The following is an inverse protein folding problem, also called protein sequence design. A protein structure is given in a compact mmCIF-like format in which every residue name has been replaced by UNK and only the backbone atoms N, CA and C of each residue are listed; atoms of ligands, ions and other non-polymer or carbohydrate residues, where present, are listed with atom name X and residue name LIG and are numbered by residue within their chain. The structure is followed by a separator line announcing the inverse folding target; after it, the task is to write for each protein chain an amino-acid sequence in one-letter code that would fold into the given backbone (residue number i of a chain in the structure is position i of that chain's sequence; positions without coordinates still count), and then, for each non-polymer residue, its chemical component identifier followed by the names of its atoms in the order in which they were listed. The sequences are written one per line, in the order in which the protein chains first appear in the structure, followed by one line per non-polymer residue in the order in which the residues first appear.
data_IF_943852219083
#
_entry.id   IF_943852219083
#
_cell.length_a   1.000
_cell.length_b   1.000
_cell.length_c   1.000
_cell.angle_alpha   90.00
_cell.angle_beta   90.00
_cell.angle_gamma   90.00
#
_symmetry.space_group_name_H-M   'P 1'
#
loop_
_entity.id
_entity.type
_entity.pdbx_description
1 polymer ?
#
# COMPACT_ATOMS: atom_id res chain seq x y z
N UNK A 1 -30.66 -22.45 -64.66
CA UNK A 1 -30.71 -21.40 -63.29
C UNK A 1 -30.11 -22.04 -62.18
N UNK A 2 -28.88 -21.69 -61.76
CA UNK A 2 -28.14 -22.25 -60.70
C UNK A 2 -29.13 -21.75 -59.41
N UNK A 3 -28.55 -22.76 -58.33
CA UNK A 3 -28.10 -22.80 -57.33
C UNK A 3 -26.82 -23.89 -56.49
N UNK A 4 -25.71 -23.79 -56.44
CA UNK A 4 -25.03 -24.66 -55.73
C UNK A 4 -25.43 -24.52 -54.53
N UNK A 5 -25.40 -25.81 -53.56
CA UNK A 5 -25.75 -25.91 -52.00
C UNK A 5 -24.61 -25.90 -51.37
N UNK A 6 -23.98 -24.70 -50.72
CA UNK A 6 -22.47 -24.34 -49.88
C UNK A 6 -22.90 -25.07 -48.45
N UNK A 7 -21.79 -26.03 -47.97
CA UNK A 7 -22.18 -26.66 -46.82
C UNK A 7 -21.22 -25.27 -46.11
N UNK A 8 -21.92 -25.32 -44.73
CA UNK A 8 -21.22 -24.02 -44.36
C UNK A 8 -21.10 -25.10 -43.11
N UNK A 9 -19.36 -25.44 -43.05
CA UNK A 9 -18.61 -26.24 -41.67
C UNK A 9 -18.47 -25.10 -40.83
N UNK A 10 -19.35 -25.45 -39.36
CA UNK A 10 -18.94 -24.64 -38.05
C UNK A 10 -17.49 -25.29 -37.71
N UNK A 11 -16.54 -25.00 -37.66
CA UNK A 11 -15.46 -25.24 -36.36
C UNK A 11 -15.72 -24.42 -35.26
N UNK A 12 -16.49 -25.36 -34.78
CA UNK A 12 -15.94 -25.20 -32.74
C UNK A 12 -14.56 -24.56 -32.49
N UNK A 13 -14.16 -24.01 -32.34
CA UNK A 13 -12.70 -23.63 -31.60
C UNK A 13 -13.02 -23.61 -30.30
N UNK A 14 -12.87 -24.19 -29.72
CA UNK A 14 -12.68 -24.45 -28.18
C UNK A 14 -11.38 -24.03 -27.76
N UNK A 15 -11.67 -22.54 -27.38
CA UNK A 15 -10.36 -21.74 -26.81
C UNK A 15 -10.49 -22.01 -25.43
N UNK A 16 -8.67 -23.14 -25.46
CA UNK A 16 -8.20 -23.60 -24.68
C UNK A 16 -7.55 -22.78 -24.04
N UNK A 17 -8.06 -22.50 -22.27
CA UNK A 17 -7.61 -21.29 -21.23
C UNK A 17 -5.94 -21.81 -21.41
N UNK A 18 -5.18 -20.64 -21.41
CA UNK A 18 -3.96 -21.03 -21.15
C UNK A 18 -4.03 -21.07 -19.20
N UNK A 19 -2.88 -21.46 -18.59
CA UNK A 19 -3.29 -21.85 -17.03
C UNK A 19 -2.14 -20.44 -17.14
N UNK A 20 -2.30 -19.62 -16.42
CA UNK A 20 -1.66 -18.76 -15.28
C UNK A 20 -0.55 -19.54 -14.87
N UNK A 21 0.39 -19.70 -15.32
CA UNK A 21 2.03 -19.73 -15.12
C UNK A 21 1.90 -19.75 -13.82
N UNK A 22 1.94 -19.92 -12.65
CA UNK A 22 2.63 -19.22 -11.48
C UNK A 22 3.97 -19.92 -11.41
N UNK A 23 4.50 -18.04 -11.28
CA UNK A 23 6.26 -18.00 -11.89
C UNK A 23 6.60 -19.29 -10.37
N UNK A 24 7.79 -19.63 -10.32
CA UNK A 24 8.18 -20.43 -9.08
C UNK A 24 8.66 -19.12 -8.55
N UNK A 25 8.66 -19.25 -7.23
CA UNK A 25 9.45 -18.60 -6.64
C UNK A 25 11.01 -18.02 -6.50
N UNK A 26 11.27 -16.74 -6.89
CA UNK A 26 13.28 -16.92 -7.32
C UNK A 26 13.55 -16.80 -5.76
N UNK A 27 14.96 -17.30 -5.75
CA UNK A 27 15.96 -17.26 -5.22
C UNK A 27 16.57 -15.78 -4.80
N UNK A 28 15.82 -14.91 -5.36
CA UNK A 28 16.10 -13.61 -6.00
C UNK A 28 16.75 -12.98 -4.32
N UNK A 29 17.57 -12.41 -3.72
CA UNK A 29 17.85 -11.83 -2.54
C UNK A 29 16.13 -10.25 -2.45
N UNK A 30 16.21 -10.89 -1.28
CA UNK A 30 14.84 -9.50 -0.71
C UNK A 30 14.86 -8.90 -0.15
N UNK A 31 15.68 -7.89 -0.40
CA UNK A 31 16.04 -6.61 0.74
C UNK A 31 14.72 -5.55 0.87
N UNK A 32 13.26 -5.89 0.46
CA UNK A 32 12.26 -4.88 0.81
C UNK A 32 12.03 -5.90 2.19
N UNK A 33 12.14 -5.50 3.12
CA UNK A 33 11.56 -6.56 4.32
C UNK A 33 9.84 -6.22 4.79
N UNK A 34 8.85 -5.39 4.23
CA UNK A 34 8.14 -5.20 4.01
C UNK A 34 6.99 -6.57 3.67
N UNK A 35 7.59 -7.23 2.16
CA UNK A 35 7.42 -8.27 1.47
C UNK A 35 7.71 -9.18 2.59
N UNK A 36 8.52 -9.21 3.22
CA UNK A 36 9.20 -10.53 3.80
C UNK A 36 7.75 -10.62 5.04
N UNK A 37 7.54 -9.48 6.00
CA UNK A 37 6.68 -9.51 7.02
C UNK A 37 5.14 -9.71 6.26
N UNK A 38 4.72 -9.31 5.24
CA UNK A 38 3.64 -9.52 4.63
C UNK A 38 3.06 -10.76 4.17
N UNK A 39 4.22 -11.52 3.64
CA UNK A 39 4.48 -12.69 3.71
C UNK A 39 4.28 -14.22 4.99
N UNK A 40 4.73 -13.61 5.91
CA UNK A 40 4.34 -13.86 7.15
C UNK A 40 3.21 -13.88 8.23
N UNK A 41 2.07 -12.71 7.18
CA UNK A 41 0.69 -12.55 8.05
C UNK A 41 0.94 -11.46 8.31
N UNK A 42 1.62 -11.14 8.87
CA UNK A 42 2.31 -9.83 9.54
C UNK A 42 2.05 -8.76 9.06
N UNK A 43 1.25 -7.80 10.52
CA UNK A 43 0.81 -6.25 10.31
C UNK A 43 2.36 -4.97 9.42
N UNK A 44 2.27 -4.59 9.15
CA UNK A 44 3.44 -2.74 8.43
C UNK A 44 2.73 -1.90 8.91
N UNK A 45 3.72 -1.37 9.46
CA UNK A 45 3.60 0.21 9.75
C UNK A 45 4.20 1.19 9.41
N UNK A 46 3.53 2.41 8.57
CA UNK A 46 4.74 3.41 8.33
C UNK A 46 4.74 4.51 9.26
N UNK A 47 5.26 5.46 9.04
CA UNK A 47 5.60 6.77 8.84
C UNK A 47 5.50 8.05 8.11
N UNK A 48 4.25 8.97 7.84
CA UNK A 48 3.72 10.01 6.59
C UNK A 48 5.39 10.71 6.60
N UNK A 49 5.73 11.21 6.12
CA UNK A 49 6.88 11.98 5.39
C UNK A 49 5.94 13.10 4.50
N UNK A 50 6.32 14.84 4.77
CA UNK A 50 5.59 15.37 4.24
C UNK A 50 5.81 16.89 3.98
N UNK A 51 7.12 16.71 4.59
CA UNK A 51 8.39 18.21 4.28
C UNK A 51 9.84 17.56 4.02
N UNK A 52 10.69 18.09 3.43
CA UNK A 52 11.84 17.54 3.28
C UNK A 52 13.16 18.34 4.37
N UNK A 53 13.00 16.69 4.93
CA UNK A 53 13.28 17.00 6.09
C UNK A 53 14.36 15.75 6.56
N UNK A 54 15.65 15.28 5.84
CA UNK A 54 16.69 14.28 5.99
C UNK A 54 16.67 13.96 7.57
N UNK A 55 16.89 14.93 8.38
CA UNK A 55 17.40 14.46 9.69
C UNK A 55 16.19 13.85 10.27
N UNK A 56 14.91 14.77 10.36
CA UNK A 56 13.77 13.61 10.80
C UNK A 56 13.20 12.05 10.41
N UNK A 57 13.82 12.34 8.73
CA UNK A 57 13.27 11.14 8.08
C UNK A 57 14.32 10.18 8.35
N UNK A 58 15.66 10.67 8.44
CA UNK A 58 16.31 9.96 9.25
C UNK A 58 16.63 8.94 10.23
N UNK A 59 15.97 9.62 11.50
CA UNK A 59 15.18 9.23 12.95
C UNK A 59 14.54 8.13 12.89
N UNK A 60 12.92 8.62 12.32
CA UNK A 60 11.75 7.82 11.88
C UNK A 60 12.00 6.94 11.40
N UNK A 61 12.83 6.59 10.38
CA UNK A 61 12.73 5.74 9.13
C UNK A 61 13.57 4.30 10.02
N UNK A 62 14.48 4.36 11.45
CA UNK A 62 14.92 3.28 11.69
C UNK A 62 13.70 2.54 12.86
N UNK A 63 12.41 2.99 12.58
CA UNK A 63 11.23 2.60 14.15
C UNK A 63 10.19 2.48 13.19
N UNK A 64 10.17 2.38 11.70
CA UNK A 64 8.94 1.62 10.67
C UNK A 64 8.96 0.86 10.35
N UNK A 65 8.35 0.23 9.53
CA UNK A 65 8.41 -0.80 8.21
C UNK A 65 8.84 -0.18 7.02
N UNK A 66 8.30 1.15 6.72
CA UNK A 66 7.78 1.35 5.39
C UNK A 66 7.74 3.18 5.98
N UNK A 67 8.32 3.63 4.83
CA UNK A 67 7.98 5.19 5.02
C UNK A 67 7.06 5.49 3.89
N UNK A 68 6.31 6.50 4.18
CA UNK A 68 5.27 6.94 3.04
C UNK A 68 5.64 8.29 3.08
N UNK A 69 6.09 8.53 1.96
CA UNK A 69 6.73 9.60 1.13
C UNK A 69 5.22 10.03 0.55
N UNK A 70 4.86 11.67 0.96
CA UNK A 70 3.50 11.58 0.79
C UNK A 70 3.72 12.82 -0.72
N UNK A 71 3.38 12.55 -1.93
CA UNK A 71 3.48 13.49 -2.91
C UNK A 71 2.06 14.00 -3.69
N UNK A 72 0.89 13.19 -2.92
CA UNK A 72 -0.29 14.04 -3.50
C UNK A 72 -0.99 15.66 -2.62
N UNK A 73 -0.47 15.22 -1.49
CA UNK A 73 -0.76 16.15 -0.60
C UNK A 73 -0.07 16.85 0.76
N UNK A 74 1.38 17.06 -0.36
CA UNK A 74 2.20 17.48 0.44
C UNK A 74 3.16 18.72 -0.71
N UNK A 75 4.29 19.32 -0.45
CA UNK A 75 4.88 20.33 -1.34
C UNK A 75 6.47 18.77 -1.50
N UNK A 76 6.32 18.07 -1.62
CA UNK A 76 7.42 17.14 -1.93
C UNK A 76 7.79 16.68 -3.76
N UNK A 77 9.00 16.91 -3.76
CA UNK A 77 9.30 16.88 -5.19
C UNK A 77 10.36 15.43 -5.54
N UNK A 78 10.83 15.21 -6.30
CA UNK A 78 11.21 13.81 -6.51
C UNK A 78 12.20 13.94 -5.53
N UNK A 79 13.51 15.45 -5.89
CA UNK A 79 14.80 15.60 -5.50
C UNK A 79 14.90 15.51 -3.83
N UNK A 80 13.57 15.92 -2.82
CA UNK A 80 13.60 16.02 -1.74
C UNK A 80 13.72 14.64 -1.36
N UNK A 81 13.00 13.56 -2.46
CA UNK A 81 12.85 12.08 -1.37
C UNK A 81 14.36 11.79 -2.05
N UNK A 82 14.61 12.02 -2.91
CA UNK A 82 15.77 11.62 -3.52
C UNK A 82 16.93 11.79 -2.56
N UNK A 83 17.03 12.89 -1.95
CA UNK A 83 17.97 13.66 -1.53
C UNK A 83 17.60 13.21 0.73
N UNK A 84 16.41 13.03 0.90
CA UNK A 84 16.10 12.40 1.94
C UNK A 84 16.42 10.50 1.84
N UNK A 85 16.31 9.91 1.36
CA UNK A 85 16.70 8.40 0.52
C UNK A 85 18.25 8.60 0.96
N UNK A 86 18.83 9.19 0.18
CA UNK A 86 20.04 9.34 0.06
C UNK A 86 21.09 9.99 1.37
N UNK A 87 20.36 10.63 2.10
CA UNK A 87 20.58 11.27 3.60
C UNK A 87 21.22 9.85 4.25
N UNK A 88 20.60 9.29 4.35
CA UNK A 88 20.41 7.30 5.48
C UNK A 88 20.33 6.74 4.01
N UNK A 89 20.96 5.79 3.80
CA UNK A 89 20.65 4.78 2.97
C UNK A 89 20.28 3.17 3.69
N UNK A 90 19.61 1.96 3.74
CA UNK A 90 19.69 1.40 4.13
C UNK A 90 19.03 1.54 5.52
N UNK A 91 18.52 2.41 6.26
CA UNK A 91 17.40 2.44 7.03
C UNK A 91 16.66 1.08 7.25
N UNK A 92 16.09 1.01 8.48
CA UNK A 92 15.06 -0.28 8.93
C UNK A 92 13.70 -0.13 7.60
N UNK A 93 12.78 1.40 7.58
CA UNK A 93 11.75 1.45 6.99
C UNK A 93 11.90 2.02 5.62
N UNK A 94 11.40 0.55 4.31
CA UNK A 94 11.25 0.36 3.19
C UNK A 94 11.05 2.08 2.45
N UNK A 95 11.75 2.57 1.58
CA UNK A 95 10.51 3.50 1.03
C UNK A 95 9.97 3.69 0.09
N UNK A 96 8.56 3.99 -0.04
CA UNK A 96 7.67 3.90 -0.48
C UNK A 96 6.81 5.39 -0.74
N UNK A 97 6.49 5.77 -1.88
CA UNK A 97 5.71 7.19 -2.27
C UNK A 97 4.67 6.54 -2.66
N UNK A 98 3.83 7.72 -1.93
CA UNK A 98 1.91 7.98 -2.88
C UNK A 98 2.60 8.94 -3.68
N UNK A 99 1.80 8.28 -5.13
CA UNK A 99 2.50 9.67 -6.10
C UNK A 99 1.39 10.13 -5.92
N UNK A 100 1.04 11.18 -7.44
CA UNK A 100 -0.31 12.26 -7.30
C UNK A 100 -1.04 11.35 -8.30
N UNK A 101 -0.62 10.51 -9.17
CA UNK A 101 -1.35 9.60 -10.43
C UNK A 101 -0.55 8.12 -10.70
N UNK A 102 -1.06 7.57 -11.71
CA UNK A 102 -0.38 6.39 -12.69
C UNK A 102 0.32 6.65 -13.42
N UNK A 103 1.01 7.97 -13.96
CA UNK A 103 1.62 7.93 -15.13
C UNK A 103 3.24 7.35 -15.01
N UNK A 104 3.45 7.27 -16.73
CA UNK A 104 4.43 6.73 -16.62
C UNK A 104 5.91 7.59 -15.82
N UNK A 105 6.02 8.45 -15.91
CA UNK A 105 7.13 9.27 -15.71
C UNK A 105 7.48 9.39 -14.15
N UNK A 106 6.02 9.69 -13.54
CA UNK A 106 6.19 9.79 -12.00
C UNK A 106 6.70 8.36 -11.42
N UNK A 107 5.78 6.93 -11.73
CA UNK A 107 6.37 6.28 -11.02
C UNK A 107 7.99 5.88 -11.52
N UNK A 108 8.11 5.74 -12.72
CA UNK A 108 10.00 5.29 -13.43
C UNK A 108 10.59 6.65 -12.35
N UNK A 109 10.19 7.93 -12.28
CA UNK A 109 11.24 8.54 -11.31
C UNK A 109 11.29 7.95 -9.82
N UNK A 110 9.77 7.91 -9.31
CA UNK A 110 10.30 7.40 -7.84
C UNK A 110 10.72 5.68 -7.96
N UNK A 111 10.89 4.76 -8.99
CA UNK A 111 11.46 3.85 -8.76
C UNK A 111 13.30 3.66 -8.73
N UNK A 112 13.50 4.97 -9.58
CA UNK A 112 15.07 5.34 -10.19
C UNK A 112 15.50 6.01 -8.99
N UNK A 113 14.51 6.89 -8.30
CA UNK A 113 15.41 7.78 -6.73
C UNK A 113 15.54 6.61 -5.70
N UNK A 114 14.71 5.13 -5.52
CA UNK A 114 15.26 4.30 -4.74
C UNK A 114 13.82 3.40 -4.35
N UNK A 115 12.55 4.35 -4.36
CA UNK A 115 11.44 3.83 -3.85
C UNK A 115 11.09 2.22 -4.17
N UNK A 116 11.15 1.16 -3.15
CA UNK A 116 10.31 0.01 -3.55
C UNK A 116 9.08 0.11 -3.31
N UNK A 117 8.62 0.58 -2.90
CA UNK A 117 7.06 0.84 -3.60
C UNK A 117 6.70 2.25 -4.27
N UNK A 118 5.20 2.17 -4.88
CA UNK A 118 4.13 2.96 -5.08
C UNK A 118 3.08 2.91 -4.64
N UNK A 119 2.48 3.74 -3.95
CA UNK A 119 1.03 4.19 -3.84
C UNK A 119 0.03 5.20 -4.67
N UNK A 120 -0.58 4.17 -5.10
CA UNK A 120 -1.67 5.06 -6.63
C UNK A 120 -2.88 5.16 -5.72
N UNK A 121 -3.60 6.65 -5.26
CA UNK A 121 -4.49 7.03 -5.25
C UNK A 121 -5.38 7.34 -5.81
N UNK A 122 -6.77 6.92 -5.65
CA UNK A 122 -8.10 7.29 -6.20
C UNK A 122 -8.24 6.41 -7.67
N UNK A 123 -8.16 4.76 -7.03
CA UNK A 123 -8.47 3.95 -7.89
C UNK A 123 -9.38 3.60 -8.78
N UNK A 124 -9.98 4.22 -9.43
CA UNK A 124 -11.71 3.61 -9.63
C UNK A 124 -12.11 2.53 -10.63
N UNK A 125 -11.40 2.27 -11.92
CA UNK A 125 -11.12 1.64 -12.71
C UNK A 125 -9.46 0.42 -12.81
N UNK A 126 -9.69 -0.63 -13.77
CA UNK A 126 -8.87 -1.82 -14.12
C UNK A 126 -7.66 -0.48 -15.19
N UNK A 127 -8.03 0.34 -15.61
CA UNK A 127 -6.80 0.73 -16.59
C UNK A 127 -5.84 1.35 -15.88
N UNK A 128 -6.05 2.48 -14.83
CA UNK A 128 -5.48 3.08 -14.03
C UNK A 128 -4.64 2.02 -13.35
N UNK A 129 -5.35 0.72 -12.78
CA UNK A 129 -4.34 -0.08 -11.62
C UNK A 129 -3.25 -1.20 -13.19
N UNK A 130 -3.48 -0.95 -13.91
CA UNK A 130 -3.10 -1.54 -15.36
C UNK A 130 -1.77 -0.54 -15.18
N UNK A 131 -1.78 0.43 -15.57
CA UNK A 131 -1.09 1.86 -15.98
C UNK A 131 0.18 1.67 -14.66
N UNK A 132 -0.01 1.38 -12.99
CA UNK A 132 0.22 1.28 -11.65
C UNK A 132 1.65 0.51 -11.86
N UNK A 133 0.71 -0.92 -12.72
CA UNK A 133 1.24 -1.88 -12.98
C UNK A 133 2.26 -2.16 -13.92
N UNK A 134 2.01 -1.75 -14.89
CA UNK A 134 2.76 -1.52 -15.94
C UNK A 134 3.95 -0.97 -15.87
N UNK A 135 3.91 0.46 -15.34
CA UNK A 135 5.84 1.00 -15.36
C UNK A 135 6.01 0.69 -13.97
N UNK A 136 5.59 -0.03 -13.07
CA UNK A 136 6.59 -0.20 -12.11
C UNK A 136 7.20 -1.82 -11.53
N UNK A 137 7.73 -2.55 -13.33
CA UNK A 137 8.32 -3.53 -12.84
C UNK A 137 9.34 -3.58 -14.42
N UNK A 138 10.44 -4.29 -14.63
CA UNK A 138 11.13 -4.19 -15.77
C UNK A 138 10.48 -5.45 -16.35
N UNK A 139 10.59 -5.53 -17.71
CA UNK A 139 10.69 -6.71 -18.92
C UNK A 139 11.37 -8.19 -18.09
N UNK A 140 10.57 -9.45 -18.85
CA UNK A 140 9.35 -9.61 -19.30
C UNK A 140 8.08 -9.45 -18.38
N UNK A 141 8.32 -8.87 -17.05
CA UNK A 141 7.42 -9.00 -16.33
C UNK A 141 6.27 -7.58 -16.43
N UNK A 142 6.72 -6.59 -16.82
CA UNK A 142 6.32 -5.47 -17.06
C UNK A 142 7.21 -3.91 -18.19
N UNK A 143 6.77 -3.21 -17.97
CA UNK A 143 7.40 -2.60 -19.27
C UNK A 143 7.83 -1.04 -18.30
N UNK A 144 8.39 -1.11 -17.26
CA UNK A 144 9.19 -0.47 -16.77
C UNK A 144 10.52 0.10 -17.74
N UNK A 145 11.09 1.30 -18.11
CA UNK A 145 12.39 1.31 -18.30
C UNK A 145 13.87 1.34 -17.88
N UNK A 146 14.46 1.47 -18.57
CA UNK A 146 16.03 1.53 -17.90
C UNK A 146 16.50 2.74 -17.26
N UNK A 147 16.50 3.32 -16.24
CA UNK A 147 17.59 4.78 -15.82
C UNK A 147 18.70 3.81 -15.09
N UNK A 148 19.03 5.33 -14.86
CA UNK A 148 20.57 5.63 -14.26
C UNK A 148 20.82 6.02 -12.90
N UNK A 149 19.48 6.11 -12.42
CA UNK A 149 19.06 6.96 -10.53
C UNK A 149 19.47 6.59 -9.77
N UNK A 150 19.63 6.70 -8.78
CA UNK A 150 20.59 6.60 -7.12
C UNK A 150 20.24 4.96 -6.92
N UNK A 151 18.86 4.19 -7.42
CA UNK A 151 18.14 3.08 -6.86
C UNK A 151 19.25 2.05 -6.87
N UNK A 152 19.86 2.19 -8.48
CA UNK A 152 21.12 1.21 -8.23
C UNK A 152 22.09 1.16 -7.95
N UNK A 153 22.31 2.26 -7.37
CA UNK A 153 23.83 2.23 -6.32
C UNK A 153 23.20 1.66 -4.79
N UNK A 154 21.68 2.43 -4.56
CA UNK A 154 21.17 1.70 -3.10
C UNK A 154 21.24 0.48 -3.15
N UNK A 155 20.47 -0.37 -4.26
CA UNK A 155 20.16 -1.53 -4.77
C UNK A 155 21.14 -2.66 -4.77
N UNK A 156 21.99 -2.06 -5.40
CA UNK A 156 22.79 -3.08 -6.89
C UNK A 156 24.23 -3.29 -5.85
N UNK A 157 24.36 -3.21 -4.73
CA UNK A 157 25.70 -3.70 -4.22
C UNK A 157 26.71 -5.04 -4.49
N UNK A 158 25.77 -5.67 -5.19
CA UNK A 158 26.70 -6.73 -6.33
C UNK A 158 26.17 -6.99 -7.88
N UNK A 159 26.87 -5.90 -8.33
CA UNK A 159 26.34 -5.30 -10.06
C UNK A 159 25.69 -6.20 -11.19
N UNK A 160 25.69 -7.98 -10.52
CA UNK A 160 25.13 -8.93 -11.16
C UNK A 160 23.50 -8.59 -11.16
N UNK A 161 23.03 -7.63 -10.02
CA UNK A 161 21.16 -8.56 -10.12
C UNK A 161 20.17 -7.41 -9.55
N UNK A 162 20.75 -6.22 -9.62
CA UNK A 162 19.86 -5.16 -9.04
C UNK A 162 18.60 -5.32 -9.96
N UNK A 163 18.46 -5.30 -11.68
CA UNK A 163 17.37 -5.35 -12.67
C UNK A 163 16.71 -6.70 -12.48
N UNK A 164 17.50 -7.71 -12.22
CA UNK A 164 16.40 -9.26 -11.98
C UNK A 164 16.23 -9.56 -10.39
N UNK A 165 16.61 -8.75 -9.49
CA UNK A 165 16.03 -8.73 -8.23
C UNK A 165 15.20 -7.35 -7.81
N UNK A 166 15.15 -6.45 -8.70
CA UNK A 166 14.34 -5.65 -8.26
C UNK A 166 12.48 -6.21 -8.54
N UNK A 167 12.09 -6.44 -9.52
CA UNK A 167 11.00 -6.89 -9.63
C UNK A 167 10.49 -7.60 -8.63
N UNK A 168 11.18 -8.70 -7.91
CA UNK A 168 10.36 -9.42 -6.80
C UNK A 168 10.47 -8.22 -5.34
N UNK A 169 11.15 -7.63 -5.33
CA UNK A 169 11.48 -6.22 -4.01
C UNK A 169 10.79 -5.59 -4.67
N UNK A 170 9.75 -4.71 -5.48
CA UNK A 170 8.73 -3.85 -6.04
C UNK A 170 7.29 -4.12 -5.02
N UNK A 171 6.75 -3.00 -4.51
CA UNK A 171 5.38 -3.45 -4.37
C UNK A 171 4.73 -1.63 -5.26
N UNK A 172 3.65 -2.61 -5.48
CA UNK A 172 2.40 -2.25 -6.10
C UNK A 172 0.88 -1.81 -5.25
N UNK A 173 0.76 -0.50 -5.20
CA UNK A 173 -0.15 -0.34 -3.97
C UNK A 173 -1.70 0.83 -4.58
N UNK A 174 -2.58 0.33 -4.53
CA UNK A 174 -3.83 0.70 -4.99
C UNK A 174 -4.63 1.30 -3.47
N UNK A 175 -5.22 2.07 -3.78
CA UNK A 175 -6.03 2.87 -2.96
C UNK A 175 -7.61 3.67 -3.70
N UNK A 176 -8.52 2.57 -3.35
CA UNK A 176 -9.46 2.61 -3.27
C UNK A 176 -10.30 3.90 -2.09
N UNK A 177 -11.02 4.95 -3.05
CA UNK A 177 -11.31 6.08 -2.32
C UNK A 177 -12.72 6.40 -2.79
N UNK A 178 -13.35 6.21 -3.76
CA UNK A 178 -14.59 6.21 -4.36
C UNK A 178 -15.75 5.15 -4.31
N UNK A 179 -17.09 5.17 -4.46
CA UNK A 179 -17.97 4.35 -4.53
C UNK A 179 -17.33 3.67 -5.91
N UNK A 180 -17.01 4.11 -7.13
CA UNK A 180 -16.72 4.01 -8.46
C UNK A 180 -15.72 2.78 -8.22
N UNK A 181 -15.02 3.07 -7.65
CA UNK A 181 -13.54 2.09 -6.95
C UNK A 181 -14.06 0.67 -6.22
N UNK A 182 -15.05 1.32 -5.66
CA UNK A 182 -15.76 0.45 -4.83
C UNK A 182 -16.49 -0.69 -5.01
N UNK A 183 -17.21 -0.43 -6.38
CA UNK A 183 -18.10 -1.30 -7.53
C UNK A 183 -17.14 -2.18 -7.80
N UNK A 184 -16.01 -1.35 -8.50
CA UNK A 184 -14.68 -2.25 -9.46
C UNK A 184 -13.75 -2.78 -8.72
N UNK A 185 -13.63 -2.97 -7.46
CA UNK A 185 -13.23 -3.67 -6.38
C UNK A 185 -12.24 -4.75 -6.92
N UNK A 186 -12.82 -5.75 -6.92
CA UNK A 186 -12.77 -7.54 -7.20
C UNK A 186 -11.52 -7.58 -9.01
N UNK A 187 -12.07 -6.30 -9.52
CA UNK A 187 -11.01 -6.56 -11.19
C UNK A 187 -9.95 -5.67 -11.25
N UNK A 188 -10.21 -4.72 -10.03
CA UNK A 188 -8.50 -3.54 -9.67
C UNK A 188 -7.95 -4.65 -8.86
N UNK A 189 -8.38 -5.36 -7.86
CA UNK A 189 -7.46 -5.73 -7.43
C UNK A 189 -7.22 -7.51 -8.39
N UNK A 190 -7.91 -7.67 -9.23
CA UNK A 190 -7.49 -8.70 -9.96
C UNK A 190 -6.40 -8.49 -11.21
N UNK A 191 -6.17 -7.49 -11.34
CA UNK A 191 -5.25 -6.86 -12.12
C UNK A 191 -3.89 -6.84 -12.12
N UNK A 192 -3.08 -8.32 -12.61
CA UNK A 192 -1.48 -8.32 -12.62
C UNK A 192 -0.65 -7.73 -12.49
N UNK A 193 -0.05 -8.04 -11.34
CA UNK A 193 1.40 -6.78 -10.60
C UNK A 193 0.84 -5.58 -9.93
N UNK A 194 -0.84 -5.76 -9.16
CA UNK A 194 -1.36 -5.40 -8.50
C UNK A 194 -0.87 -6.30 -7.07
N UNK A 195 -0.64 -5.57 -6.11
CA UNK A 195 0.19 -6.45 -5.07
C UNK A 195 -0.39 -6.29 -3.25
N UNK A 196 -1.69 -5.14 -2.99
CA UNK A 196 -1.86 -4.57 -2.29
C UNK A 196 -2.73 -3.66 -2.77
N UNK A 197 -3.92 -3.81 -2.03
CA UNK A 197 -5.81 -2.39 -2.26
C UNK A 197 -5.23 -2.47 -0.97
N UNK A 198 -5.76 -0.99 -0.55
CA UNK A 198 -5.87 -0.07 0.49
C UNK A 198 -7.28 0.80 0.26
N UNK A 199 -7.89 1.09 1.32
CA UNK A 199 -9.28 1.79 1.59
C UNK A 199 -8.10 3.58 1.67
N UNK A 200 -8.41 4.73 0.81
CA UNK A 200 -8.07 6.08 1.26
C UNK A 200 -9.28 6.26 2.36
N UNK A 201 -9.81 5.69 3.70
CA UNK A 201 -10.82 6.51 4.56
C UNK A 201 -11.26 7.62 4.90
N UNK A 202 -10.48 8.68 4.43
CA UNK A 202 -10.96 9.76 4.80
C UNK A 202 -12.33 10.16 3.40
N UNK A 203 -11.49 10.13 2.17
CA UNK A 203 -11.80 10.49 1.11
C UNK A 203 -12.61 9.47 0.61
N UNK A 204 -13.37 8.45 0.69
CA UNK A 204 -14.33 7.15 0.66
C UNK A 204 -15.28 7.87 1.33
N UNK A 205 -15.21 8.33 2.91
CA UNK A 205 -15.86 9.20 3.50
C UNK A 205 -16.83 10.40 2.59
N UNK A 206 -15.77 11.27 2.21
CA UNK A 206 -16.48 12.51 1.42
C UNK A 206 -16.92 12.06 -0.01
N UNK A 207 -16.32 11.11 -0.51
CA UNK A 207 -17.16 10.55 -2.01
C UNK A 207 -18.32 9.94 -2.12
N UNK A 208 -18.99 9.09 -1.14
CA UNK A 208 -19.88 8.35 -1.18
C UNK A 208 -20.92 9.34 -0.08
N UNK A 209 -20.43 10.35 0.67
CA UNK A 209 -21.29 11.26 1.84
C UNK A 209 -21.73 10.52 3.03
N UNK A 210 -20.81 8.92 3.57
CA UNK A 210 -21.14 8.72 4.49
C UNK A 210 -19.89 8.80 5.22
N UNK A 211 -20.53 9.23 6.74
CA UNK A 211 -19.74 9.10 7.98
C UNK A 211 -18.87 7.53 7.89
N UNK A 212 -17.73 7.59 8.68
CA UNK A 212 -16.72 5.82 9.10
C UNK A 212 -17.63 5.22 9.95
N UNK A 213 -18.52 5.37 10.53
CA UNK A 213 -19.65 4.67 11.38
C UNK A 213 -20.82 4.08 10.59
N UNK A 214 -21.33 4.91 9.83
CA UNK A 214 -22.19 4.75 9.16
C UNK A 214 -22.20 3.08 8.68
N UNK A 215 -22.91 2.15 8.75
CA UNK A 215 -23.41 0.84 7.83
C UNK A 215 -23.37 0.57 6.61
N UNK A 216 -23.44 1.86 6.05
CA UNK A 216 -23.11 1.72 4.01
C UNK A 216 -21.64 2.08 4.12
N UNK A 217 -21.26 2.99 5.09
CA UNK A 217 -19.61 2.84 4.48
C UNK A 217 -19.08 1.46 5.27
N UNK A 218 -19.39 1.37 6.19
CA UNK A 218 -18.54 -0.04 6.86
C UNK A 218 -19.07 -1.64 5.44
N UNK A 219 -20.39 -1.45 4.36
CA UNK A 219 -20.28 -2.21 3.57
C UNK A 219 -19.31 -2.45 2.95
N UNK A 220 -19.31 -0.70 1.96
CA UNK A 220 -18.64 -0.25 1.16
C UNK A 220 -17.03 -0.71 1.55
N UNK A 221 -16.38 -0.75 2.72
CA UNK A 221 -15.03 -1.63 3.53
C UNK A 221 -14.95 -2.92 2.92
N UNK A 222 -16.49 -3.71 3.60
CA UNK A 222 -16.40 -4.73 3.89
C UNK A 222 -15.96 -5.35 2.22
N UNK A 223 -17.09 -4.97 1.44
CA UNK A 223 -16.77 -5.71 -0.02
C UNK A 223 -15.36 -5.15 -0.64
N UNK A 224 -14.61 -3.78 -0.24
CA UNK A 224 -12.99 -3.85 -0.73
C UNK A 224 -12.45 -4.79 -0.11
N UNK A 225 -12.51 -5.16 1.02
CA UNK A 225 -12.09 -6.80 2.04
C UNK A 225 -12.13 -7.89 0.84
N UNK A 226 -13.40 -7.91 1.12
CA UNK A 226 -14.03 -9.19 0.67
C UNK A 226 -13.56 -9.77 -0.92
N UNK A 227 -13.51 -8.64 -2.00
CA UNK A 227 -13.17 -8.94 -3.53
C UNK A 227 -11.57 -8.52 -3.34
N UNK A 228 -10.55 -7.98 -2.58
CA UNK A 228 -8.86 -7.94 -2.51
C UNK A 228 -9.00 -9.54 -1.80
N UNK A 229 -9.52 -10.13 -0.95
CA UNK A 229 -9.01 -10.86 -0.61
C UNK A 229 -9.63 -12.01 -1.73
N UNK A 230 -10.45 -12.10 -2.35
CA UNK A 230 -11.12 -13.16 -2.97
C UNK A 230 -10.17 -13.14 -4.83
N UNK A 231 -9.41 -11.60 -5.02
CA UNK A 231 -8.28 -11.64 -5.90
C UNK A 231 -7.41 -12.16 -5.39
N UNK A 232 -6.60 -12.66 -4.33
CA UNK A 232 -5.31 -13.60 -3.26
C UNK A 232 -4.69 -11.76 -3.44
N UNK A 233 -5.23 -10.89 -3.00
CA UNK A 233 -3.94 -9.82 -2.64
C UNK A 233 -4.29 -9.46 -1.63
N UNK A 234 -3.54 -9.03 -0.67
CA UNK A 234 -3.66 -7.79 0.34
C UNK A 234 -4.25 -6.83 0.83
N UNK A 235 -5.07 -6.72 1.76
CA UNK A 235 -5.64 -5.94 2.33
C UNK A 235 -5.25 -5.22 3.24
N UNK A 236 -5.38 -4.06 2.99
CA UNK A 236 -4.57 -2.75 4.23
C UNK A 236 -5.82 -1.57 4.33
N UNK A 237 -4.99 -0.37 4.81
CA UNK A 237 -5.86 0.49 5.52
C UNK A 237 -5.25 1.83 5.48
N UNK A 238 -5.41 2.95 4.75
CA UNK A 238 -4.96 4.00 4.70
C UNK A 238 -4.61 4.88 6.29
N UNK A 239 -5.47 3.70 7.44
CA UNK A 239 -5.22 5.12 8.79
C UNK A 239 -5.09 4.19 9.90
N UNK A 240 -4.26 3.67 10.29
CA UNK A 240 -3.86 2.73 11.40
C UNK A 240 -4.51 2.33 12.79
N UNK A 241 -6.10 2.96 12.56
CA UNK A 241 -6.73 3.25 13.43
C UNK A 241 -7.90 1.96 13.21
N UNK A 242 -7.65 1.34 12.07
CA UNK A 242 -8.34 0.04 11.91
C UNK A 242 -7.77 -1.12 11.98
N UNK A 243 -6.17 -0.84 12.73
CA UNK A 243 -5.34 -2.20 12.65
C UNK A 243 -6.02 -3.11 14.06
N UNK A 244 -6.37 -2.20 15.01
CA UNK A 244 -6.83 -3.09 16.33
C UNK A 244 -8.67 -2.19 16.26
N UNK A 245 -9.57 -3.61 16.71
CA UNK A 245 -10.66 -2.63 17.13
C UNK A 245 -11.61 -2.93 16.39
N UNK A 246 -11.59 -2.83 15.16
CA UNK A 246 -12.35 -3.03 13.80
C UNK A 246 -12.71 -4.32 13.23
N UNK A 247 -13.82 -4.63 12.89
CA UNK A 247 -13.72 -6.14 12.47
C UNK A 247 -13.19 -6.81 11.76
N UNK A 248 -12.38 -6.11 10.72
CA UNK A 248 -11.81 -6.38 9.47
C UNK A 248 -10.46 -6.49 9.97
N UNK A 249 -9.64 -6.03 11.27
CA UNK A 249 -8.54 -5.69 11.39
C UNK A 249 -7.30 -7.09 11.86
N UNK A 250 -7.95 -8.08 12.09
CA UNK A 250 -7.29 -9.32 11.44
C UNK A 250 -6.65 -9.84 10.28
N UNK A 251 -7.76 -8.88 9.08
CA UNK A 251 -7.11 -9.62 7.88
C UNK A 251 -6.52 -8.31 7.32
N UNK A 252 -6.97 -7.34 7.30
CA UNK A 252 -5.38 -5.57 7.53
C UNK A 252 -4.41 -6.02 7.62
N UNK A 253 -3.54 -5.95 6.61
CA UNK A 253 -1.49 -6.16 6.66
C UNK A 253 -0.67 -4.93 6.50
N UNK A 254 -1.58 -4.07 5.73
CA UNK A 254 -0.84 -3.08 5.25
C UNK A 254 -1.71 -1.41 5.73
N UNK A 255 -0.65 -0.69 6.75
CA UNK A 255 -1.08 0.57 7.46
C UNK A 255 -0.37 2.06 7.18
N UNK A 256 -1.24 3.01 6.65
CA UNK A 256 -0.83 4.19 6.91
C UNK A 256 -0.75 4.76 8.17
N UNK A 257 0.92 5.30 8.78
CA UNK A 257 0.97 5.55 10.06
C UNK A 257 0.93 4.46 10.82
N UNK A 258 0.89 4.41 12.15
CA UNK A 258 0.71 3.51 13.25
C UNK A 258 1.56 3.60 14.09
N UNK A 259 1.90 2.53 15.32
CA UNK A 259 2.98 2.44 16.43
C UNK A 259 4.50 1.98 15.86
N UNK A 260 5.38 2.76 16.31
CA UNK A 260 6.69 2.19 15.44
C UNK A 260 6.74 0.34 16.70
N UNK A 261 7.57 -0.10 15.71
CA UNK A 261 7.53 -1.23 16.41
C UNK A 261 8.62 -1.77 17.79
N UNK A 262 9.25 -0.40 18.07
CA UNK A 262 10.07 -0.90 19.39
C UNK A 262 9.49 0.51 20.37
N UNK A 263 8.18 0.94 20.28
CA UNK A 263 7.48 1.93 21.01
C UNK A 263 8.14 3.42 20.56
N UNK A 264 9.01 3.83 20.03
CA UNK A 264 9.72 5.37 19.47
C UNK A 264 8.38 5.76 19.28
N UNK A 265 8.71 7.42 19.89
CA UNK A 265 7.98 8.22 19.67
C UNK A 265 8.73 9.63 18.81
N UNK A 266 7.67 10.66 18.06
CA UNK A 266 8.55 11.44 17.19
C UNK A 266 8.52 12.66 18.44
N UNK A 267 9.44 13.15 18.78
CA UNK A 267 9.41 14.45 19.95
C UNK A 267 8.71 15.71 19.40
N UNK A 268 7.82 15.97 20.99
CA UNK A 268 6.64 16.59 20.60
C UNK A 268 5.82 16.42 20.69
N UNK A 269 5.05 14.85 20.03
CA UNK A 269 3.65 14.10 19.97
C UNK A 269 3.57 13.53 21.36
N UNK A 270 2.06 14.51 21.82
CA UNK A 270 1.48 13.80 22.69
C UNK A 270 0.16 13.59 22.24
N UNK A 271 -0.23 11.84 22.47
CA UNK A 271 -1.05 11.16 21.57
C UNK A 271 -2.24 11.69 21.93
N UNK A 272 -3.09 12.32 21.60
CA UNK A 272 -4.16 12.16 20.98
C UNK A 272 -5.56 11.20 21.19
N UNK A 273 -4.86 9.89 20.58
CA UNK A 273 -5.56 8.86 20.98
C UNK A 273 -4.96 7.61 21.80
N UNK A 274 -4.71 8.20 23.00
CA UNK A 274 -4.46 6.90 24.22
C UNK A 274 -6.09 6.61 24.60
N UNK A 275 -6.25 5.45 24.95
CA UNK A 275 -7.24 5.31 25.86
C UNK A 275 -7.36 5.77 27.03
N UNK A 276 -8.33 6.47 27.57
CA UNK A 276 -8.35 7.33 29.06
C UNK A 276 -7.72 5.95 29.99
N UNK A 277 -7.34 6.54 30.74
CA UNK A 277 -6.88 6.05 31.73
C UNK A 277 -7.87 5.75 32.50
N UNK A 278 -8.07 4.06 32.60
CA UNK A 278 -8.79 3.63 33.84
C UNK A 278 -8.31 3.66 34.84
N UNK A 279 -9.63 3.84 35.44
CA UNK A 279 -9.67 4.14 37.13
C UNK A 279 -9.15 2.98 37.83
N UNK A 280 -7.86 2.57 38.27
CA UNK A 280 -7.05 1.94 38.87
C UNK A 280 -6.77 2.83 40.67
N UNK A 281 -7.48 2.46 41.55
CA UNK A 281 -7.45 2.84 43.04
C UNK A 281 -6.53 4.16 43.66
N UNK A 282 -7.15 4.91 43.72
CA UNK A 282 -6.49 6.38 44.52
C UNK A 282 -6.82 5.63 45.99
N UNK A 283 -5.60 5.31 46.78
CA UNK A 283 -6.12 5.26 47.99
C UNK A 283 -6.32 6.24 48.92
N UNK A 284 -7.64 6.58 49.33
CA UNK A 284 -7.72 7.90 50.38
C UNK A 284 -8.89 8.61 50.08
N UNK A 285 -10.04 8.05 50.18
CA UNK A 285 -11.21 9.05 50.16
C UNK A 285 -12.15 8.47 51.55
N UNK A 286 -12.02 8.95 52.77
CA UNK A 286 -13.00 8.93 53.66
C UNK A 286 -14.26 8.99 53.52
N UNK A 287 -15.30 7.90 53.49
CA UNK A 287 -16.62 8.18 53.53
C UNK A 287 -17.28 9.41 54.24
N UNK A 288 -18.58 10.01 53.55
CA UNK A 288 -19.07 11.07 54.22
C UNK A 288 -20.14 10.28 55.21
N UNK A 289 -20.32 11.26 56.09
CA UNK A 289 -20.49 10.77 57.58
C UNK A 289 -22.16 10.93 57.01
N UNK A 290 -23.21 9.82 57.17
CA UNK A 290 -25.04 10.25 57.09
C UNK A 290 -25.04 10.59 58.55
N UNK A 291 -26.16 11.80 58.18
CA UNK A 291 -26.49 12.16 59.45
C UNK A 291 -27.95 12.55 59.37
N UNK A 292 -29.03 12.12 59.44
CA UNK A 292 -30.36 12.37 59.62
C UNK A 292 -30.61 13.85 60.11
N UNK A 293 -31.35 14.92 59.40
CA UNK A 293 -32.80 15.42 59.86
C UNK A 293 -33.63 15.79 58.78
#
# INVERSE_FOLDING_TARGET
MRFSSTLCLVLSGSLLGIPALAQPASNSPLYNTVIQKLREGKQVFSFTQVKNDPQAYCEAAKHYDYTWFEMQHSTLEFRDVEAMIAACPHVRAIPMIRLPDAQEWHIQHATDIGALGVIIPTVDDVDRAREAAKWSRYPPVARRSSGNGQARSLWGSNAANYAKTFNDNMLVVVMIETPTGVANAYDIASVPGIDIVIIGNNDLSVFSGFAQDDDRYQAMIRKVHDDTLRAGKIFGQANAIYATGHPLSKDAKFFQNGPAFDGWKPAGVSNTSAPPPGEEDAPGKKPPTKKDK
#
